data_IF_009099031469
#
_entry.id   IF_009099031469
#
_cell.length_a   1.000
_cell.length_b   1.000
_cell.length_c   1.000
_cell.angle_alpha   90.00
_cell.angle_beta   90.00
_cell.angle_gamma   90.00
#
_symmetry.space_group_name_H-M   'P 1'
#
loop_
_entity.id
_entity.type
_entity.pdbx_description
1 polymer ?
#
# COMPACT_ATOMS: atom_id res chain seq x y z
N UNK A 1 8.59 29.35 41.08
CA UNK A 1 7.51 30.70 40.54
C UNK A 1 6.72 30.48 39.37
N UNK A 2 8.26 30.52 38.15
CA UNK A 2 7.65 30.10 36.83
C UNK A 2 6.61 28.89 36.36
N UNK A 3 7.53 27.87 36.97
CA UNK A 3 6.82 26.47 36.94
C UNK A 3 5.10 26.47 37.34
N UNK A 4 5.32 27.18 38.53
CA UNK A 4 3.67 27.51 39.33
C UNK A 4 2.83 28.05 38.21
N UNK A 5 3.36 29.22 37.98
CA UNK A 5 2.05 30.09 36.93
C UNK A 5 2.19 29.64 35.36
N UNK A 6 2.48 28.73 35.39
CA UNK A 6 2.63 27.93 33.74
C UNK A 6 3.25 28.83 33.27
N UNK A 7 3.98 29.90 33.51
CA UNK A 7 4.90 30.57 32.40
C UNK A 7 6.44 30.26 32.15
N UNK A 8 6.13 30.59 30.57
CA UNK A 8 7.53 30.26 30.15
C UNK A 8 9.07 31.17 30.59
N UNK A 9 9.38 30.73 30.93
CA UNK A 9 10.55 31.49 31.46
C UNK A 9 11.34 32.33 30.38
N UNK A 10 11.58 32.13 29.18
CA UNK A 10 12.23 32.67 28.13
C UNK A 10 11.69 34.06 28.03
N UNK A 11 10.04 33.77 27.75
CA UNK A 11 9.07 35.22 27.56
C UNK A 11 9.11 36.14 28.36
N UNK A 12 9.05 35.61 29.99
CA UNK A 12 9.50 36.42 30.83
C UNK A 12 10.31 37.13 31.16
N UNK A 13 11.89 37.11 30.35
CA UNK A 13 12.59 37.01 30.82
C UNK A 13 13.12 38.50 29.26
N UNK A 14 12.67 38.04 28.41
CA UNK A 14 12.25 38.72 27.34
C UNK A 14 11.15 40.13 27.40
N UNK A 15 10.31 39.56 28.19
CA UNK A 15 9.21 41.25 28.42
C UNK A 15 9.87 41.64 29.27
N UNK A 16 10.68 41.58 30.56
CA UNK A 16 11.38 42.15 31.59
C UNK A 16 12.56 43.02 30.98
N UNK A 17 12.96 42.62 29.77
CA UNK A 17 14.58 43.21 29.33
C UNK A 17 14.06 44.51 28.45
N UNK A 18 12.92 44.33 27.48
CA UNK A 18 11.85 45.05 26.74
C UNK A 18 11.71 46.00 27.34
N UNK A 19 10.48 45.97 28.55
CA UNK A 19 10.38 46.62 29.44
C UNK A 19 10.89 47.55 30.27
N UNK A 20 11.76 47.46 30.74
CA UNK A 20 12.88 47.76 32.21
C UNK A 20 12.34 47.73 33.22
N UNK A 21 11.61 46.49 33.74
CA UNK A 21 10.68 46.10 34.33
C UNK A 21 11.14 45.14 35.65
N UNK A 22 10.77 45.11 37.27
CA UNK A 22 11.40 43.94 37.90
C UNK A 22 10.59 42.84 37.53
N UNK A 23 11.41 41.73 38.07
CA UNK A 23 10.69 40.56 38.11
C UNK A 23 9.10 40.46 38.55
N UNK A 24 8.83 41.22 39.27
CA UNK A 24 7.74 41.00 40.45
C UNK A 24 6.38 41.41 39.54
N UNK A 25 6.71 43.02 38.77
CA UNK A 25 5.58 43.56 38.18
C UNK A 25 5.76 42.81 36.98
N UNK A 26 6.74 41.84 36.18
CA UNK A 26 6.71 40.70 35.05
C UNK A 26 5.86 39.71 35.53
N UNK A 27 5.97 39.36 36.72
CA UNK A 27 5.01 37.95 37.12
C UNK A 27 3.50 38.86 37.44
N UNK A 28 3.56 40.26 38.18
CA UNK A 28 2.38 40.61 38.27
C UNK A 28 1.18 40.81 37.04
N UNK A 29 2.22 41.24 36.16
CA UNK A 29 1.59 41.94 34.27
C UNK A 29 1.16 40.00 33.91
N UNK A 30 2.01 39.16 34.12
CA UNK A 30 1.21 38.09 33.45
C UNK A 30 0.65 37.16 34.27
N UNK A 31 0.32 37.67 35.56
CA UNK A 31 -0.47 36.82 37.00
C UNK A 31 -2.02 37.20 36.15
N UNK A 32 -2.24 38.90 36.21
CA UNK A 32 -3.07 40.11 35.63
C UNK A 32 -3.56 39.26 34.12
N UNK A 33 -2.57 39.07 33.01
CA UNK A 33 -3.05 38.72 31.96
C UNK A 33 -3.72 37.08 32.07
N UNK A 34 -3.23 35.79 32.41
CA UNK A 34 -3.88 35.58 32.99
C UNK A 34 -5.21 35.02 34.13
N UNK A 35 -5.13 35.66 34.79
CA UNK A 35 -6.77 36.42 35.40
C UNK A 35 -7.69 36.97 34.81
N UNK A 36 -7.03 37.65 34.00
CA UNK A 36 -8.39 38.37 33.27
C UNK A 36 -8.52 37.45 31.79
N UNK A 37 -7.72 36.63 31.49
CA UNK A 37 -7.73 35.58 29.93
C UNK A 37 -8.55 34.40 30.41
N UNK A 38 -9.95 34.10 31.19
CA UNK A 38 -10.41 33.22 31.32
C UNK A 38 -11.20 33.36 30.73
N UNK A 39 -11.88 32.25 30.13
CA UNK A 39 -12.62 32.17 28.84
C UNK A 39 -14.36 31.68 29.26
N UNK A 40 -15.30 32.19 29.20
CA UNK A 40 -16.68 32.15 29.37
C UNK A 40 -17.28 31.38 28.09
N UNK A 41 -17.68 30.62 27.77
CA UNK A 41 -18.59 29.56 27.09
C UNK A 41 -19.59 28.53 27.33
N UNK A 42 -20.77 28.83 26.85
CA UNK A 42 -21.79 28.38 27.54
C UNK A 42 -21.90 28.10 29.32
N UNK A 43 -21.92 29.02 29.57
CA UNK A 43 -21.64 29.57 31.14
C UNK A 43 -21.19 28.46 31.59
N UNK A 44 -20.19 27.85 31.39
CA UNK A 44 -18.78 27.35 31.89
C UNK A 44 -17.69 28.31 32.08
N UNK A 45 -16.63 28.81 32.78
CA UNK A 45 -15.73 29.37 32.66
C UNK A 45 -14.41 28.78 32.73
N UNK A 46 -13.39 28.65 31.29
CA UNK A 46 -11.96 27.48 31.29
C UNK A 46 -11.27 28.99 31.92
N UNK A 47 -10.03 28.12 32.32
CA UNK A 47 -8.77 28.74 32.67
C UNK A 47 -8.22 29.73 31.63
N UNK A 48 -8.53 29.44 30.32
CA UNK A 48 -7.89 30.00 28.99
C UNK A 48 -9.08 29.37 27.88
N UNK A 49 -8.74 30.61 26.43
CA UNK A 49 -9.47 30.13 25.27
C UNK A 49 -9.20 28.61 24.92
N UNK A 50 -7.72 28.07 24.92
CA UNK A 50 -7.31 26.90 24.49
C UNK A 50 -7.54 26.16 25.64
N UNK A 51 -7.85 25.98 26.84
CA UNK A 51 -8.37 24.77 27.86
C UNK A 51 -9.99 24.82 27.09
N UNK A 52 -10.60 25.80 26.99
CA UNK A 52 -11.58 25.62 26.34
C UNK A 52 -12.23 24.83 24.96
N UNK A 53 -11.33 25.00 23.75
CA UNK A 53 -10.76 24.52 22.75
C UNK A 53 -11.13 23.19 22.84
N UNK A 54 -9.76 22.82 23.50
CA UNK A 54 -9.60 21.37 24.19
C UNK A 54 -10.45 20.62 25.00
N UNK A 55 -11.62 21.22 26.01
CA UNK A 55 -12.54 20.35 26.44
C UNK A 55 -13.60 20.18 25.22
N UNK A 56 -13.56 21.04 24.11
CA UNK A 56 -14.06 20.47 22.93
C UNK A 56 -13.36 19.66 21.73
N UNK A 57 -12.27 19.22 22.35
CA UNK A 57 -11.71 18.59 21.27
C UNK A 57 -11.08 18.86 19.96
N UNK A 58 -11.13 20.20 20.10
CA UNK A 58 -10.57 21.39 18.84
C UNK A 58 -9.58 22.01 19.24
N UNK A 59 -8.46 21.62 18.38
CA UNK A 59 -7.26 22.53 18.47
C UNK A 59 -7.39 23.84 18.47
N UNK A 60 -6.82 24.63 19.18
CA UNK A 60 -7.07 26.26 19.37
C UNK A 60 -7.03 26.91 18.20
N UNK A 61 -5.57 27.18 17.67
CA UNK A 61 -4.92 27.37 16.48
C UNK A 61 -5.95 27.37 15.13
N UNK A 62 -6.76 26.25 15.03
CA UNK A 62 -7.66 26.19 13.63
C UNK A 62 -9.04 27.13 14.45
N UNK A 63 -9.39 27.29 15.35
CA UNK A 63 -10.82 28.25 15.61
C UNK A 63 -9.63 29.71 15.14
N UNK A 64 -8.79 30.03 16.06
CA UNK A 64 -8.23 31.58 16.06
C UNK A 64 -7.97 31.86 14.38
N UNK A 65 -7.37 30.81 13.42
CA UNK A 65 -7.09 31.30 12.37
C UNK A 65 -8.43 31.11 11.20
N UNK A 66 -9.93 30.40 12.13
CA UNK A 66 -10.98 30.40 11.40
C UNK A 66 -11.80 31.83 11.79
N UNK A 67 -11.31 32.55 13.03
CA UNK A 67 -11.99 33.91 13.42
C UNK A 67 -11.10 35.15 12.85
N UNK A 68 -9.57 34.67 12.17
CA UNK A 68 -9.20 35.85 11.46
C UNK A 68 -9.54 36.08 10.08
N UNK A 69 -9.76 34.78 9.33
CA UNK A 69 -10.34 34.52 8.18
C UNK A 69 -11.92 35.47 7.77
N UNK A 70 -12.34 35.21 9.41
CA UNK A 70 -14.01 35.75 8.91
C UNK A 70 -14.47 36.72 9.77
N UNK A 71 -13.16 37.51 10.05
CA UNK A 71 -13.15 38.57 11.11
C UNK A 71 -14.71 38.28 12.38
N UNK A 72 -14.04 37.51 13.17
CA UNK A 72 -15.10 36.82 14.20
C UNK A 72 -14.40 36.94 15.53
N UNK A 73 -15.27 37.67 16.46
CA UNK A 73 -14.85 37.17 17.71
C UNK A 73 -14.72 36.07 18.29
N UNK A 74 -13.89 35.57 19.12
CA UNK A 74 -13.20 34.07 19.35
C UNK A 74 -14.12 33.30 20.02
N UNK A 75 -15.49 33.61 20.65
CA UNK A 75 -16.46 33.15 20.77
C UNK A 75 -17.42 33.22 19.86
N UNK A 76 -17.40 33.48 19.01
CA UNK A 76 -18.32 33.41 17.99
C UNK A 76 -17.94 32.42 16.81
N UNK A 77 -16.96 32.80 16.93
CA UNK A 77 -15.77 31.77 15.96
C UNK A 77 -16.09 30.24 16.24
N UNK A 78 -15.92 30.58 17.60
CA UNK A 78 -16.02 28.74 18.46
C UNK A 78 -17.23 28.25 18.15
N UNK A 79 -18.43 28.91 18.10
CA UNK A 79 -19.59 28.20 18.29
C UNK A 79 -19.88 28.16 16.79
N UNK A 80 -19.76 28.95 15.86
CA UNK A 80 -19.56 28.64 14.37
C UNK A 80 -18.93 27.34 13.84
N UNK A 81 -17.59 27.66 14.77
CA UNK A 81 -16.63 26.45 13.87
C UNK A 81 -17.44 25.05 14.67
N UNK A 82 -18.01 25.12 15.93
CA UNK A 82 -18.58 23.73 16.24
C UNK A 82 -19.94 23.64 15.86
N UNK A 83 -20.70 24.44 15.32
CA UNK A 83 -21.77 24.10 14.74
C UNK A 83 -21.64 23.61 13.20
N UNK A 84 -20.31 24.57 12.56
CA UNK A 84 -19.93 24.10 11.10
C UNK A 84 -19.38 22.46 10.69
N UNK A 85 -18.68 21.78 12.00
CA UNK A 85 -18.18 20.79 12.03
C UNK A 85 -19.34 19.80 12.39
N UNK A 86 -20.29 20.00 13.57
CA UNK A 86 -21.62 19.10 13.84
C UNK A 86 -22.32 19.16 12.52
N UNK A 87 -22.58 19.79 11.67
CA UNK A 87 -23.58 19.75 10.36
C UNK A 87 -22.90 18.82 9.68
N UNK A 88 -21.37 18.47 9.56
CA UNK A 88 -20.53 17.83 8.12
C UNK A 88 -19.94 16.53 9.07
N UNK A 89 -20.64 15.83 10.01
CA UNK A 89 -20.70 14.89 10.86
C UNK A 89 -21.70 13.68 9.49
N UNK A 90 -20.54 12.68 9.04
CA UNK A 90 -21.19 11.70 7.86
C UNK A 90 -21.67 10.59 8.29
N UNK A 91 -22.78 10.06 7.97
CA UNK A 91 -23.38 8.94 7.64
C UNK A 91 -22.41 8.01 7.02
N UNK A 92 -22.01 7.07 6.93
CA UNK A 92 -21.07 5.65 6.37
C UNK A 92 -21.73 4.44 6.80
N UNK A 93 -22.67 3.52 6.09
CA UNK A 93 -22.62 2.01 6.72
C UNK A 93 -22.99 2.21 8.06
N UNK A 94 -23.57 3.19 8.12
CA UNK A 94 -24.25 3.03 9.91
C UNK A 94 -23.52 3.42 10.96
N UNK A 95 -22.46 3.90 10.79
CA UNK A 95 -21.51 4.38 11.46
C UNK A 95 -21.22 6.20 11.16
N UNK A 96 -21.07 6.90 12.26
CA UNK A 96 -20.95 8.25 12.02
C UNK A 96 -19.48 8.69 11.94
N UNK A 97 -19.24 9.36 11.12
CA UNK A 97 -17.58 10.02 11.26
C UNK A 97 -17.45 11.48 11.16
N UNK A 98 -16.77 11.73 12.10
CA UNK A 98 -16.55 13.33 12.43
C UNK A 98 -16.05 14.23 11.28
N UNK A 99 -15.57 13.48 9.69
CA UNK A 99 -14.91 14.18 8.77
C UNK A 99 -15.26 12.88 7.80
N UNK A 100 -15.47 13.12 6.68
CA UNK A 100 -14.85 12.68 5.08
C UNK A 100 -13.62 12.10 5.19
N UNK A 101 -12.48 12.84 5.65
CA UNK A 101 -11.23 11.99 5.52
C UNK A 101 -11.74 10.67 6.81
N UNK A 102 -11.70 10.82 8.01
CA UNK A 102 -12.02 10.14 9.26
C UNK A 102 -12.62 8.61 8.19
N UNK A 103 -14.00 9.37 8.17
CA UNK A 103 -14.73 8.30 7.11
C UNK A 103 -13.63 7.27 6.08
N UNK A 104 -12.92 7.51 5.84
CA UNK A 104 -11.88 7.04 4.44
C UNK A 104 -10.82 6.25 5.34
N UNK A 105 -10.49 6.78 6.67
CA UNK A 105 -9.45 6.64 7.07
C UNK A 105 -9.76 4.56 7.74
N UNK A 106 -11.07 4.80 8.22
CA UNK A 106 -11.60 3.44 8.75
C UNK A 106 -11.82 2.66 8.02
N UNK A 107 -11.88 2.87 6.45
CA UNK A 107 -11.92 1.73 5.56
C UNK A 107 -10.53 2.14 4.70
N UNK A 108 -9.48 1.92 5.67
CA UNK A 108 -8.16 2.22 4.56
C UNK A 108 -7.79 3.09 3.77
N UNK A 109 -8.91 3.66 3.29
CA UNK A 109 -8.60 4.71 1.85
C UNK A 109 -7.84 5.99 2.31
N UNK A 110 -7.46 6.48 1.25
CA UNK A 110 -6.96 8.05 0.92
C UNK A 110 -7.61 8.75 0.38
N UNK A 111 -8.29 9.74 1.50
CA UNK A 111 -9.41 10.29 1.55
C UNK A 111 -8.99 11.76 0.16
N UNK A 112 -8.33 11.68 -0.26
CA UNK A 112 -7.38 12.70 -1.29
C UNK A 112 -7.52 12.05 -2.91
N UNK A 113 -7.09 10.61 -2.42
CA UNK A 113 -7.74 9.72 -4.34
C UNK A 113 -8.93 9.93 -4.10
N UNK A 114 -9.59 9.24 -3.17
CA UNK A 114 -10.98 9.14 -3.54
C UNK A 114 -11.82 10.53 -4.21
N UNK A 115 -11.32 11.69 -3.38
CA UNK A 115 -11.68 13.02 -3.60
C UNK A 115 -11.04 13.39 -5.22
N UNK A 116 -10.39 13.14 -5.45
CA UNK A 116 -9.76 12.93 -6.95
C UNK A 116 -10.51 12.45 -7.62
N UNK A 117 -10.81 10.45 -7.76
CA UNK A 117 -11.41 10.29 -8.33
C UNK A 117 -12.73 10.61 -8.71
N UNK A 118 -13.77 11.02 -7.73
CA UNK A 118 -15.04 11.68 -7.49
C UNK A 118 -15.05 12.81 -8.17
N UNK A 119 -13.99 13.67 -8.14
CA UNK A 119 -14.09 15.01 -9.49
C UNK A 119 -14.25 14.57 -10.63
N UNK A 120 -13.06 13.64 -11.19
CA UNK A 120 -12.25 12.78 -12.40
C UNK A 120 -13.99 12.79 -13.41
N UNK A 121 -14.78 11.73 -12.73
CA UNK A 121 -15.94 10.39 -12.67
C UNK A 121 -16.90 11.27 -12.65
N UNK A 122 -16.87 12.60 -12.15
CA UNK A 122 -18.45 13.33 -12.11
C UNK A 122 -18.93 12.12 -10.37
N UNK A 123 -18.95 11.54 -10.10
CA UNK A 123 -19.64 11.03 -8.88
C UNK A 123 -19.45 11.31 -7.75
N UNK A 124 -20.29 10.93 -7.05
CA UNK A 124 -20.25 11.69 -5.44
C UNK A 124 -19.36 10.82 -4.54
N UNK A 125 -18.83 11.40 -3.50
CA UNK A 125 -17.37 11.26 -2.76
C UNK A 125 -17.92 9.95 -2.33
N UNK A 126 -19.13 9.55 -1.54
CA UNK A 126 -19.59 8.25 -1.46
C UNK A 126 -19.30 7.25 -2.48
N UNK A 127 -20.12 7.56 -3.44
CA UNK A 127 -19.69 6.55 -4.44
C UNK A 127 -18.04 5.93 -4.95
N UNK A 128 -17.77 7.21 -5.12
CA UNK A 128 -15.87 6.74 -4.73
C UNK A 128 -15.49 6.13 -3.85
N UNK A 129 -15.80 6.88 -2.31
CA UNK A 129 -15.08 5.64 -1.35
C UNK A 129 -15.37 4.67 -1.53
N UNK A 130 -17.01 4.04 -1.85
CA UNK A 130 -17.44 2.46 -1.93
C UNK A 130 -16.28 1.74 -3.04
N UNK A 131 -16.39 2.67 -4.43
CA UNK A 131 -15.27 1.69 -5.39
C UNK A 131 -14.08 1.45 -4.83
N UNK A 132 -13.21 2.42 -3.89
CA UNK A 132 -11.96 1.86 -3.22
C UNK A 132 -12.40 0.85 -2.33
N UNK A 133 -12.89 0.95 -1.22
CA UNK A 133 -13.57 0.07 -0.51
C UNK A 133 -13.55 -1.83 -1.02
N UNK A 134 -14.63 -1.62 -1.92
CA UNK A 134 -14.77 -2.41 -2.89
C UNK A 134 -13.59 -3.42 -3.50
N UNK A 135 -12.43 -2.37 -4.18
CA UNK A 135 -11.47 -2.68 -4.17
C UNK A 135 -10.23 -2.96 -3.44
N UNK A 136 -10.44 -2.66 -1.88
CA UNK A 136 -9.57 -3.20 -0.97
C UNK A 136 -9.90 -4.59 -1.05
N UNK A 137 -11.43 -4.56 -0.67
CA UNK A 137 -12.12 -6.16 -0.61
C UNK A 137 -11.73 -6.96 -1.49
N UNK A 138 -11.54 -6.61 -2.59
CA UNK A 138 -11.08 -7.56 -3.65
C UNK A 138 -9.91 -7.82 -3.80
N UNK A 139 -8.51 -6.71 -3.52
CA UNK A 139 -7.53 -7.07 -3.34
C UNK A 139 -7.27 -7.94 -2.04
N UNK A 140 -7.70 -8.20 -0.82
CA UNK A 140 -7.92 -9.07 0.30
C UNK A 140 -8.66 -10.02 -0.11
N UNK A 141 -9.56 -9.85 -0.56
CA UNK A 141 -10.65 -11.27 -0.74
C UNK A 141 -9.54 -11.93 -1.88
N UNK A 142 -8.51 -11.78 -3.13
CA UNK A 142 -7.30 -12.48 -3.74
C UNK A 142 -6.03 -12.68 -3.00
N UNK A 143 -6.68 -12.49 -1.52
CA UNK A 143 -5.53 -13.56 -0.40
C UNK A 143 -5.49 -14.76 -0.86
N UNK A 144 -5.91 -15.56 -2.16
CA UNK A 144 -5.02 -16.47 -2.77
C UNK A 144 -3.96 -16.01 -3.42
N UNK A 145 -3.00 -15.75 -2.79
CA UNK A 145 -1.69 -15.70 -3.34
C UNK A 145 -1.35 -15.68 -5.05
N UNK A 146 -1.54 -14.27 -5.30
CA UNK A 146 -1.19 -13.49 -6.69
C UNK A 146 -0.32 -14.09 -7.34
N UNK A 147 0.48 -14.61 -6.37
CA UNK A 147 1.59 -15.18 -7.27
C UNK A 147 2.09 -16.67 -7.55
N UNK A 148 0.78 -17.30 -7.11
CA UNK A 148 0.49 -19.06 -7.59
C UNK A 148 0.00 -18.70 -8.89
N UNK A 149 0.88 -19.76 -9.63
CA UNK A 149 0.82 -20.54 -10.78
C UNK A 149 0.29 -21.70 -11.31
N UNK A 150 -0.07 -21.86 -11.61
CA UNK A 150 -1.09 -23.21 -12.10
C UNK A 150 -0.74 -24.02 -13.50
N UNK A 151 0.22 -24.90 -13.56
CA UNK A 151 0.35 -25.58 -14.78
C UNK A 151 -0.03 -26.95 -14.62
N UNK A 152 -0.68 -27.88 -15.69
CA UNK A 152 -0.95 -29.00 -15.95
C UNK A 152 -1.36 -29.93 -14.45
N UNK A 153 -2.64 -29.16 -13.94
CA UNK A 153 -2.81 -30.06 -12.13
C UNK A 153 -1.80 -29.85 -11.19
N UNK A 154 -0.93 -28.91 -11.37
CA UNK A 154 0.42 -29.09 -10.49
C UNK A 154 0.32 -27.18 -9.80
N UNK A 155 0.26 -26.83 -8.51
CA UNK A 155 -0.13 -25.51 -7.87
C UNK A 155 1.53 -25.56 -7.55
N UNK A 156 2.10 -24.06 -8.04
CA UNK A 156 3.19 -23.54 -7.95
C UNK A 156 2.92 -22.03 -7.17
N UNK A 157 4.11 -21.59 -6.21
CA UNK A 157 4.38 -20.77 -5.82
C UNK A 157 4.30 -19.65 -6.47
N UNK A 158 5.06 -19.52 -7.54
CA UNK A 158 4.75 -18.47 -8.83
C UNK A 158 5.33 -18.99 -10.17
N UNK A 159 5.45 -18.49 -10.67
CA UNK A 159 6.22 -18.67 -12.15
C UNK A 159 6.92 -19.65 -12.78
N UNK A 160 8.39 -18.76 -11.26
CA UNK A 160 9.93 -18.78 -10.95
C UNK A 160 9.98 -20.07 -10.46
N UNK A 161 9.07 -20.67 -9.38
CA UNK A 161 8.86 -21.89 -8.89
C UNK A 161 8.30 -22.75 -9.79
N UNK A 162 7.81 -22.82 -10.95
CA UNK A 162 6.91 -23.74 -11.69
C UNK A 162 8.05 -23.72 -12.81
N UNK A 163 9.30 -22.69 -13.40
CA UNK A 163 9.89 -23.32 -14.18
C UNK A 163 11.12 -23.86 -13.34
N UNK A 164 11.55 -23.68 -11.85
CA UNK A 164 12.38 -24.24 -11.17
C UNK A 164 12.29 -25.39 -11.25
N UNK A 165 11.27 -26.00 -10.67
CA UNK A 165 10.40 -27.76 -10.13
C UNK A 165 10.92 -28.39 -11.43
N UNK A 166 9.74 -27.36 -12.88
CA UNK A 166 9.94 -28.55 -13.98
C UNK A 166 11.59 -28.12 -14.90
N UNK A 167 12.36 -27.87 -14.19
CA UNK A 167 13.87 -27.82 -14.72
C UNK A 167 14.19 -26.89 -16.30
N UNK A 168 13.19 -25.60 -16.38
CA UNK A 168 12.88 -24.84 -17.58
C UNK A 168 13.95 -23.83 -17.10
N UNK A 169 14.53 -23.27 -18.10
CA UNK A 169 14.88 -21.60 -17.95
C UNK A 169 13.87 -20.38 -17.95
N UNK A 170 13.90 -19.87 -16.87
CA UNK A 170 12.54 -18.92 -16.64
C UNK A 170 12.84 -17.40 -17.47
N UNK A 171 14.64 -17.40 -18.22
CA UNK A 171 14.56 -16.58 -18.95
C UNK A 171 14.59 -16.62 -20.07
N UNK A 172 14.56 -17.70 -20.19
CA UNK A 172 14.13 -18.23 -21.83
C UNK A 172 12.63 -18.25 -21.95
N UNK A 173 11.82 -18.85 -20.87
CA UNK A 173 10.29 -18.25 -21.10
C UNK A 173 9.86 -17.27 -20.91
N UNK A 174 10.56 -15.76 -20.52
CA UNK A 174 10.03 -14.64 -20.61
C UNK A 174 10.33 -14.21 -22.08
N UNK A 175 11.50 -14.66 -22.55
CA UNK A 175 11.84 -13.84 -23.62
C UNK A 175 11.02 -14.65 -24.99
N UNK A 176 10.59 -15.99 -24.89
CA UNK A 176 9.60 -16.29 -25.38
C UNK A 176 8.08 -15.49 -25.37
N UNK A 177 7.48 -15.15 -24.62
CA UNK A 177 6.49 -14.48 -24.01
C UNK A 177 6.58 -13.19 -24.89
N UNK A 178 8.01 -12.46 -24.54
CA UNK A 178 8.13 -10.74 -25.06
C UNK A 178 8.05 -11.08 -26.48
N UNK A 179 8.92 -11.80 -26.97
CA UNK A 179 8.74 -12.09 -28.49
C UNK A 179 7.38 -12.35 -29.32
N UNK A 180 6.45 -13.60 -28.63
CA UNK A 180 5.26 -14.06 -28.96
C UNK A 180 4.29 -13.70 -28.94
N UNK A 181 3.65 -12.74 -27.67
CA UNK A 181 2.83 -12.29 -26.72
C UNK A 181 2.09 -12.85 -26.43
N UNK A 182 2.51 -14.43 -26.03
CA UNK A 182 2.04 -15.41 -25.93
C UNK A 182 1.88 -15.11 -24.41
N UNK A 183 0.65 -15.97 -23.70
CA UNK A 183 0.51 -16.90 -22.07
C UNK A 183 1.80 -16.85 -21.66
N UNK A 184 1.64 -17.06 -20.41
CA UNK A 184 2.81 -17.39 -19.13
C UNK A 184 2.12 -19.21 -19.19
N UNK A 185 1.49 -19.57 -19.44
CA UNK A 185 0.94 -21.15 -19.27
C UNK A 185 1.57 -21.62 -20.76
N UNK A 186 1.29 -20.89 -22.03
CA UNK A 186 1.58 -21.33 -23.64
C UNK A 186 3.23 -21.75 -23.06
N UNK A 187 4.00 -20.50 -23.10
CA UNK A 187 5.02 -20.37 -22.62
C UNK A 187 6.14 -21.38 -21.92
N UNK A 188 5.38 -21.48 -20.75
CA UNK A 188 6.11 -22.80 -19.84
C UNK A 188 5.71 -23.92 -20.97
N UNK A 189 4.46 -24.33 -21.17
CA UNK A 189 3.94 -25.57 -21.97
C UNK A 189 4.75 -25.88 -23.12
N UNK A 190 5.12 -25.00 -24.38
CA UNK A 190 6.37 -24.83 -25.24
C UNK A 190 8.02 -24.96 -24.52
N UNK A 191 8.23 -25.31 -23.60
CA UNK A 191 9.67 -25.51 -23.16
C UNK A 191 9.50 -26.81 -22.31
N UNK A 192 8.29 -27.19 -21.91
CA UNK A 192 7.89 -28.43 -21.12
C UNK A 192 8.18 -29.25 -22.33
N UNK A 193 7.46 -29.14 -23.43
CA UNK A 193 7.49 -30.21 -24.57
C UNK A 193 8.63 -30.37 -25.53
N UNK A 194 9.24 -29.05 -25.31
CA UNK A 194 10.42 -29.20 -26.11
C UNK A 194 11.75 -30.16 -25.00
N UNK A 195 11.59 -29.72 -23.71
CA UNK A 195 12.63 -30.81 -22.80
C UNK A 195 12.11 -31.88 -23.07
N UNK A 196 10.53 -32.46 -22.81
CA UNK A 196 10.22 -34.05 -23.52
C UNK A 196 10.45 -34.26 -24.47
N UNK A 197 10.97 -33.71 -25.58
CA UNK A 197 11.37 -34.09 -27.08
C UNK A 197 13.17 -34.52 -26.80
N UNK A 198 13.50 -33.71 -25.74
CA UNK A 198 15.45 -33.82 -25.58
C UNK A 198 15.84 -35.43 -24.99
N UNK A 199 14.78 -36.14 -24.13
CA UNK A 199 14.75 -37.42 -23.36
C UNK A 199 14.85 -38.36 -24.41
N UNK A 200 15.58 -39.69 -24.19
CA UNK A 200 15.49 -40.63 -25.23
C UNK A 200 15.13 -42.13 -24.36
N UNK A 201 14.06 -42.35 -24.90
CA UNK A 201 13.87 -43.82 -24.41
C UNK A 201 13.72 -45.05 -25.23
N UNK A 202 14.66 -45.69 -24.18
CA UNK A 202 15.55 -46.73 -24.92
C UNK A 202 14.76 -48.32 -23.76
N UNK A 203 13.98 -49.48 -24.42
CA UNK A 203 13.67 -50.77 -23.90
C UNK A 203 12.93 -49.84 -21.92
N UNK A 204 12.00 -49.45 -22.87
CA UNK A 204 11.07 -48.87 -21.43
C UNK A 204 11.85 -47.82 -20.43
N UNK A 205 13.12 -47.64 -21.06
CA UNK A 205 13.49 -46.51 -19.86
C UNK A 205 13.81 -45.43 -20.39
N UNK A 206 13.53 -43.72 -19.80
CA UNK A 206 13.69 -43.09 -20.27
C UNK A 206 15.32 -42.75 -19.74
N UNK A 207 15.62 -42.22 -20.67
CA UNK A 207 17.36 -41.49 -20.57
C UNK A 207 17.10 -39.72 -20.71
N UNK A 208 17.75 -39.29 -20.05
CA UNK A 208 18.00 -37.14 -20.10
C UNK A 208 18.22 -36.73 -21.66
N UNK A 209 19.02 -37.56 -22.53
CA UNK A 209 19.13 -37.79 -23.20
C UNK A 209 19.68 -39.08 -24.67
N UNK A 210 19.69 -38.69 -25.79
CA UNK A 210 20.31 -39.60 -26.45
C UNK A 210 21.72 -39.93 -25.92
N UNK A 211 22.56 -38.33 -25.86
CA UNK A 211 23.67 -38.33 -25.60
C UNK A 211 24.10 -39.20 -23.57
N UNK A 212 23.11 -39.27 -23.13
CA UNK A 212 23.23 -40.16 -21.64
C UNK A 212 22.71 -41.15 -21.88
N UNK A 213 21.77 -42.04 -22.67
CA UNK A 213 21.69 -43.27 -23.35
C UNK A 213 22.95 -43.94 -24.05
N UNK A 214 23.31 -43.06 -25.01
CA UNK A 214 25.00 -43.51 -25.47
C UNK A 214 26.14 -44.12 -24.32
N UNK A 215 26.30 -42.75 -23.63
CA UNK A 215 26.98 -43.28 -22.24
C UNK A 215 26.96 -43.98 -21.85
N UNK A 216 26.12 -44.20 -21.70
CA UNK A 216 25.58 -45.30 -20.37
C UNK A 216 25.98 -47.20 -21.19
N UNK A 217 25.49 -47.16 -22.70
CA UNK A 217 26.19 -48.13 -22.93
C UNK A 217 27.13 -47.94 -23.53
N UNK A 218 27.88 -47.55 -23.43
CA UNK A 218 29.36 -47.04 -24.51
C UNK A 218 29.03 -47.02 -25.93
N UNK A 219 28.23 -46.66 -26.39
CA UNK A 219 27.91 -46.40 -27.99
C UNK A 219 28.61 -44.86 -28.56
N UNK A 220 28.80 -44.80 -29.00
CA UNK A 220 29.07 -43.32 -29.71
C UNK A 220 28.51 -42.78 -30.16
N UNK A 221 27.78 -41.35 -29.56
CA UNK A 221 26.82 -40.72 -30.40
C UNK A 221 27.00 -39.97 -31.91
N UNK A 222 28.09 -39.78 -32.31
CA UNK A 222 28.51 -39.63 -33.51
C UNK A 222 28.40 -40.98 -34.54
N UNK A 223 28.56 -42.33 -33.89
CA UNK A 223 28.44 -43.17 -34.70
C UNK A 223 26.37 -43.57 -34.85
N UNK A 224 25.96 -42.90 -33.93
CA UNK A 224 24.53 -43.78 -33.98
C UNK A 224 23.77 -42.29 -34.73
N UNK A 225 23.89 -40.91 -34.31
CA UNK A 225 23.47 -40.23 -35.62
C UNK A 225 24.45 -40.48 -37.32
N UNK A 226 25.43 -41.06 -37.58
CA UNK A 226 25.90 -40.94 -38.70
C UNK A 226 25.09 -41.86 -39.26
N UNK A 227 24.93 -43.08 -38.48
CA UNK A 227 24.12 -43.84 -38.76
C UNK A 227 22.54 -44.15 -39.44
N UNK A 228 21.54 -43.40 -38.89
CA UNK A 228 20.58 -42.85 -38.85
C UNK A 228 20.70 -41.98 -40.07
N UNK A 229 21.37 -41.10 -40.64
CA UNK A 229 21.15 -39.80 -41.66
C UNK A 229 21.69 -41.56 -42.59
N UNK A 230 22.93 -42.13 -42.87
CA UNK A 230 23.69 -42.85 -44.35
C UNK A 230 22.25 -43.76 -44.40
N UNK A 231 21.75 -44.66 -43.64
CA UNK A 231 20.61 -45.56 -43.95
C UNK A 231 19.20 -45.27 -43.23
N UNK A 232 18.79 -43.95 -43.56
CA UNK A 232 17.44 -43.00 -43.50
C UNK A 232 16.93 -44.30 -42.84
N UNK A 233 17.25 -44.18 -41.03
CA UNK A 233 16.21 -45.00 -40.18
C UNK A 233 16.71 -44.16 -39.11
N UNK A 234 15.10 -44.41 -37.63
CA UNK A 234 15.00 -43.70 -36.88
C UNK A 234 16.24 -43.79 -35.87
N UNK A 235 16.48 -43.14 -35.17
CA UNK A 235 17.60 -42.93 -33.67
C UNK A 235 17.71 -44.20 -33.32
N UNK A 236 16.55 -44.89 -32.64
CA UNK A 236 16.16 -45.89 -32.20
C UNK A 236 17.00 -47.14 -32.42
N UNK A 237 16.53 -47.19 -34.18
CA UNK A 237 16.88 -48.61 -35.01
C UNK A 237 18.22 -48.40 -35.46
N UNK A 238 19.21 -47.01 -35.41
CA UNK A 238 20.22 -46.46 -35.22
C UNK A 238 21.24 -47.11 -34.02
N UNK A 239 20.64 -46.80 -33.34
CA UNK A 239 21.00 -47.07 -31.55
C UNK A 239 21.42 -48.33 -31.62
N UNK A 240 20.45 -49.38 -32.11
CA UNK A 240 20.00 -50.92 -32.19
C UNK A 240 21.49 -51.42 -32.70
N UNK A 241 22.19 -50.55 -33.49
CA UNK A 241 23.01 -51.15 -34.61
C UNK A 241 24.23 -50.45 -34.54
N UNK A 242 24.61 -49.62 -33.16
CA UNK A 242 26.01 -49.22 -33.22
C UNK A 242 26.40 -49.92 -31.93
#
# INVERSE_FOLDING_TARGET
CCDYYNINYKSLCTYMQKNKISKEEALSHYYQYYKYNRFTYNHVTYDSFAACCMAYEIKPICVRRYAKRKHFLLRHALSSYLNYHNKRKIYFCGQEYITFTSCCRAFGCNASYVSAYAKRHGISREEALKFYINRIEKQEGQKIDSRTFVFRDSIYHDLSDCCRKLGINVSSVYGYMWRTKKGKVEAVEYYYNKKMEDYFEWESVLYSSLSACCTKFDVSLKAVRNRAWRKNCSIQEAFRHC
#
